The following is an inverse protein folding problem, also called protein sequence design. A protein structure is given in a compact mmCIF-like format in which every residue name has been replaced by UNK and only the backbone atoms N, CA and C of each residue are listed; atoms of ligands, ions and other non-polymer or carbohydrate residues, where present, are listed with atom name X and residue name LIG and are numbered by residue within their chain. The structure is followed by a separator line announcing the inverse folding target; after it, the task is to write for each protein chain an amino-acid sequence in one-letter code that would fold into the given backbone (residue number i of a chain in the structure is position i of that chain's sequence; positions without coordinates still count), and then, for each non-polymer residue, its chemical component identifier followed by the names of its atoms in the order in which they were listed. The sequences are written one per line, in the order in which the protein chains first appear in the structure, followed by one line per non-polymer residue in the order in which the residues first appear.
data_IF_570800114438
#
_entry.id   IF_570800114438
#
_cell.length_a   1.000
_cell.length_b   1.000
_cell.length_c   1.000
_cell.angle_alpha   90.00
_cell.angle_beta   90.00
_cell.angle_gamma   90.00
#
_symmetry.space_group_name_H-M   'P 1'
#
loop_
_entity.id
_entity.type
_entity.pdbx_description
1 polymer ?
#
# COMPACT_ATOMS: atom_id res chain seq x y z
N UNK A 1 3.38 -0.02 -29.17
CA UNK A 1 2.12 0.63 -28.42
C UNK A 1 2.35 1.39 -29.10
N UNK A 2 0.46 2.02 -29.15
CA UNK A 2 -0.04 3.11 -29.81
C UNK A 2 -0.14 3.99 -29.34
N UNK A 3 -0.12 5.01 -29.67
CA UNK A 3 -0.11 6.83 -29.34
C UNK A 3 -0.91 7.08 -28.17
N UNK A 4 -2.22 6.13 -27.85
CA UNK A 4 -3.13 6.24 -26.89
C UNK A 4 -2.89 5.57 -25.34
N UNK A 5 -1.37 4.06 -26.03
CA UNK A 5 -1.72 3.79 -24.93
C UNK A 5 -0.11 4.24 -24.30
N UNK A 6 0.52 5.22 -24.97
CA UNK A 6 1.75 5.70 -24.26
C UNK A 6 0.98 7.32 -23.16
N UNK A 7 -0.16 7.70 -24.20
CA UNK A 7 -1.14 8.81 -23.25
C UNK A 7 -0.67 8.53 -22.09
N UNK A 8 -2.16 7.18 -21.96
CA UNK A 8 -2.77 6.27 -20.59
C UNK A 8 -1.65 6.22 -20.36
N UNK A 9 -0.45 5.39 -20.60
CA UNK A 9 0.66 5.36 -19.11
C UNK A 9 1.02 6.35 -18.94
N UNK A 10 1.27 7.90 -19.59
CA UNK A 10 2.02 8.82 -19.06
C UNK A 10 1.01 9.77 -17.69
N UNK A 11 -0.34 9.57 -18.40
CA UNK A 11 -1.26 9.72 -17.32
C UNK A 11 -1.59 9.30 -16.28
N UNK A 12 -1.33 7.99 -16.12
CA UNK A 12 -1.60 6.80 -14.96
C UNK A 12 -0.45 7.22 -13.67
N UNK A 13 1.04 7.28 -14.59
CA UNK A 13 1.80 7.81 -13.87
C UNK A 13 1.66 9.00 -13.16
N UNK A 14 1.32 10.16 -13.93
CA UNK A 14 0.97 11.31 -13.29
C UNK A 14 -0.20 11.38 -12.23
N UNK A 15 -1.02 11.01 -12.22
CA UNK A 15 -1.84 10.12 -11.45
C UNK A 15 -1.63 9.78 -9.95
N UNK A 16 -0.32 9.16 -10.46
CA UNK A 16 0.02 7.71 -9.35
C UNK A 16 1.14 8.52 -8.72
N UNK A 17 1.66 9.16 -8.90
CA UNK A 17 2.40 10.27 -8.64
C UNK A 17 1.98 11.42 -7.41
N UNK A 18 1.22 11.89 -7.98
CA UNK A 18 0.36 13.27 -7.35
C UNK A 18 -0.24 12.37 -6.45
N UNK A 19 -0.74 11.49 -6.47
CA UNK A 19 -1.41 10.96 -5.37
C UNK A 19 -0.51 10.57 -4.12
N UNK A 20 0.14 9.92 -4.53
CA UNK A 20 1.34 9.30 -3.91
C UNK A 20 1.97 10.68 -2.73
N UNK A 21 1.74 11.82 -3.52
CA UNK A 21 2.69 12.95 -2.79
C UNK A 21 1.60 13.65 -1.50
N UNK A 22 0.13 13.66 -2.27
CA UNK A 22 -1.18 14.29 -1.29
C UNK A 22 -1.09 13.61 0.39
N UNK A 23 -1.12 12.26 -0.55
CA UNK A 23 -1.14 11.18 0.87
C UNK A 23 0.39 11.53 1.60
N UNK A 24 1.63 11.70 1.09
CA UNK A 24 2.19 12.33 2.17
C UNK A 24 2.42 13.06 2.54
N UNK A 25 1.93 14.26 2.01
CA UNK A 25 1.79 15.31 2.62
C UNK A 25 0.60 15.34 4.33
N UNK A 26 -0.09 14.31 3.76
CA UNK A 26 -1.54 14.20 4.50
C UNK A 26 -0.95 13.75 6.10
N UNK A 27 -0.42 12.81 5.73
CA UNK A 27 0.06 12.07 6.25
C UNK A 27 1.40 12.71 7.32
N UNK A 28 2.28 13.53 6.98
CA UNK A 28 3.39 14.07 7.56
C UNK A 28 2.42 14.96 8.51
N UNK A 29 1.44 15.49 8.03
CA UNK A 29 0.90 16.43 8.69
C UNK A 29 0.36 16.49 10.35
N UNK A 30 -0.09 15.41 9.66
CA UNK A 30 -1.56 14.39 10.90
C UNK A 30 -0.25 14.40 11.49
N UNK A 31 0.71 13.05 11.37
CA UNK A 31 1.08 12.55 12.66
C UNK A 31 2.55 13.79 12.86
N UNK A 32 2.94 15.10 12.40
CA UNK A 32 3.72 16.40 12.82
C UNK A 32 2.35 16.43 14.39
N UNK A 33 1.52 17.20 13.95
CA UNK A 33 0.65 18.05 15.10
C UNK A 33 -0.07 17.05 15.91
N UNK A 34 -0.21 15.44 15.54
CA UNK A 34 -0.10 14.27 16.82
C UNK A 34 1.07 14.10 17.93
N UNK A 35 1.82 14.63 17.04
CA UNK A 35 3.26 14.38 17.56
C UNK A 35 3.35 15.72 18.50
N UNK A 36 3.07 16.65 18.43
CA UNK A 36 3.30 17.89 19.30
C UNK A 36 2.18 17.83 19.75
N UNK A 37 0.62 17.25 19.80
CA UNK A 37 -0.23 17.26 20.92
C UNK A 37 -0.03 16.49 22.39
N UNK A 38 0.66 15.27 21.79
CA UNK A 38 1.44 14.45 22.66
C UNK A 38 2.25 15.16 23.48
N UNK A 39 3.55 15.69 23.05
CA UNK A 39 4.55 16.26 23.74
C UNK A 39 3.90 17.15 24.52
N UNK A 40 2.90 17.79 24.33
CA UNK A 40 2.22 19.47 24.83
C UNK A 40 1.83 18.61 26.19
N UNK A 41 1.31 17.48 25.75
CA UNK A 41 0.65 16.31 26.68
C UNK A 41 -0.77 16.46 27.06
N UNK A 42 -1.56 17.34 26.02
CA UNK A 42 -2.93 17.60 25.84
C UNK A 42 -3.61 15.97 25.60
N UNK A 43 -3.26 15.32 25.16
CA UNK A 43 -3.87 13.65 25.26
C UNK A 43 -3.19 12.89 26.39
N UNK A 44 -2.96 12.87 27.53
CA UNK A 44 -1.69 12.51 28.88
C UNK A 44 -2.56 11.32 29.01
N UNK A 45 -4.08 12.04 29.45
CA UNK A 45 -5.10 11.04 30.13
C UNK A 45 -5.45 9.85 28.95
N UNK A 46 -6.05 10.37 27.56
CA UNK A 46 -5.56 9.33 27.02
C UNK A 46 -4.86 8.17 26.86
N UNK A 47 -3.33 8.75 27.08
CA UNK A 47 -2.24 7.78 26.94
C UNK A 47 -2.50 7.09 27.63
N UNK A 48 -2.60 7.15 29.25
CA UNK A 48 -2.40 6.33 30.46
C UNK A 48 -3.79 5.45 30.02
N UNK A 49 -4.85 6.13 29.44
CA UNK A 49 -6.02 5.07 29.84
C UNK A 49 -5.56 3.98 28.61
N UNK A 50 -5.23 4.40 27.79
CA UNK A 50 -4.95 3.10 26.51
C UNK A 50 -4.09 2.59 27.12
N UNK A 51 -3.27 2.57 27.99
CA UNK A 51 -2.09 1.73 28.71
C UNK A 51 -3.06 0.97 29.40
N UNK A 52 -3.65 1.07 30.25
CA UNK A 52 -4.32 0.70 31.17
C UNK A 52 -5.25 -0.59 30.47
N UNK A 53 -5.71 -0.20 29.24
CA UNK A 53 -6.54 -0.91 28.31
C UNK A 53 -5.72 -1.73 27.48
N UNK A 54 -4.60 -1.52 27.07
CA UNK A 54 -3.82 -2.36 26.85
C UNK A 54 -3.11 -3.58 27.54
N UNK A 55 -3.08 -3.25 28.91
CA UNK A 55 -2.87 -3.94 30.03
C UNK A 55 -3.79 -5.56 30.09
N UNK A 56 -4.84 -4.17 30.23
CA UNK A 56 -6.01 -5.56 30.51
C UNK A 56 -6.47 -5.92 29.30
N UNK A 57 -6.00 -5.77 27.96
CA UNK A 57 -6.23 -6.72 26.69
C UNK A 57 -5.11 -7.69 26.51
N UNK A 58 -3.88 -7.36 27.18
CA UNK A 58 -2.93 -8.17 27.18
C UNK A 58 -3.46 -9.71 28.83
N UNK A 59 -4.12 -9.27 29.63
CA UNK A 59 -4.53 -9.90 30.53
C UNK A 59 -6.15 -10.99 29.33
N UNK A 60 -6.90 -10.40 28.87
CA UNK A 60 -7.53 -11.48 28.05
C UNK A 60 -7.63 -11.80 26.59
N UNK A 61 -7.08 -13.24 27.00
CA UNK A 61 -6.72 -14.50 25.90
C UNK A 61 -7.47 -14.32 24.76
N UNK A 62 -8.99 -14.37 24.72
CA UNK A 62 -9.65 -14.18 23.12
C UNK A 62 -9.25 -12.97 22.16
N UNK A 63 -8.80 -11.67 22.71
CA UNK A 63 -8.21 -10.12 22.08
C UNK A 63 -7.04 -10.68 21.87
N UNK A 64 -6.41 -11.09 22.46
CA UNK A 64 -4.56 -11.33 21.97
C UNK A 64 -4.25 -12.22 21.43
N UNK A 65 -5.43 -13.22 21.10
CA UNK A 65 -5.27 -14.54 20.30
C UNK A 65 -5.66 -13.83 18.58
N UNK A 66 -6.64 -12.98 18.81
CA UNK A 66 -7.19 -12.34 17.47
C UNK A 66 -6.10 -11.19 16.79
N UNK A 67 -5.64 -10.34 17.83
CA UNK A 67 -4.29 -9.54 17.35
C UNK A 67 -3.18 -10.16 16.63
N UNK A 68 -2.99 -11.31 17.16
CA UNK A 68 -1.95 -12.10 16.71
C UNK A 68 -2.09 -12.47 15.59
N UNK A 69 -3.47 -13.59 15.58
CA UNK A 69 -4.06 -13.82 14.13
C UNK A 69 -4.12 -12.92 13.11
N UNK A 70 -4.53 -11.47 13.24
CA UNK A 70 -4.67 -10.50 12.44
C UNK A 70 -3.17 -9.70 11.75
N UNK A 71 -2.49 -10.37 12.80
CA UNK A 71 -1.07 -9.35 12.16
C UNK A 71 -0.38 -10.60 11.35
N UNK A 72 -0.30 -11.85 11.46
CA UNK A 72 0.15 -13.04 11.20
C UNK A 72 -0.44 -13.10 9.94
N UNK A 73 -1.68 -12.95 9.62
CA UNK A 73 -2.91 -13.10 8.52
C UNK A 73 -2.74 -11.77 7.39
N UNK A 74 -2.05 -10.31 8.03
CA UNK A 74 -1.66 -9.52 7.35
C UNK A 74 -0.42 -9.73 6.34
N UNK A 75 0.28 -9.74 7.19
CA UNK A 75 1.79 -10.50 6.80
C UNK A 75 1.87 -11.43 5.68
N UNK A 76 1.28 -13.06 6.21
CA UNK A 76 1.14 -13.34 5.03
C UNK A 76 0.45 -13.43 3.72
N UNK A 77 -0.65 -12.78 3.78
CA UNK A 77 -1.37 -11.81 2.24
C UNK A 77 -0.31 -10.75 1.66
N UNK A 78 0.20 -9.83 2.69
CA UNK A 78 1.15 -9.40 1.76
C UNK A 78 2.29 -9.94 1.54
N UNK A 79 3.10 -10.79 1.71
CA UNK A 79 3.96 -11.85 1.76
C UNK A 79 3.46 -13.01 0.09
N UNK A 80 2.41 -13.13 -0.09
CA UNK A 80 1.13 -13.66 -1.00
C UNK A 80 1.53 -12.80 -2.05
N UNK A 81 0.73 -11.77 -2.17
CA UNK A 81 0.85 -10.42 -2.72
C UNK A 81 2.32 -10.42 -3.98
N UNK A 82 3.25 -10.23 -2.86
CA UNK A 82 4.56 -9.61 -3.12
C UNK A 82 5.08 -10.91 -4.06
N UNK A 83 5.10 -12.19 -3.62
CA UNK A 83 5.40 -13.76 -4.31
C UNK A 83 4.73 -13.70 -6.03
N UNK A 84 3.59 -13.58 -6.06
CA UNK A 84 2.33 -12.72 -7.16
C UNK A 84 3.08 -11.84 -8.07
N UNK A 85 3.32 -10.54 -7.30
CA UNK A 85 4.08 -9.60 -8.08
C UNK A 85 5.90 -9.98 -8.97
N UNK A 86 6.62 -10.80 -7.93
CA UNK A 86 7.89 -11.26 -8.45
C UNK A 86 7.32 -12.10 -9.67
N UNK A 87 6.54 -13.09 -9.20
CA UNK A 87 5.80 -14.09 -10.54
C UNK A 87 5.26 -12.82 -11.89
N UNK A 88 4.65 -12.26 -11.58
CA UNK A 88 4.44 -11.62 -12.77
C UNK A 88 5.71 -10.95 -13.67
N UNK A 89 6.18 -10.19 -12.98
CA UNK A 89 7.59 -9.63 -13.42
C UNK A 89 8.58 -10.97 -14.15
N UNK A 90 8.74 -11.83 -13.57
CA UNK A 90 9.52 -13.26 -14.07
C UNK A 90 8.84 -13.75 -15.19
N UNK A 91 7.52 -13.81 -15.24
CA UNK A 91 6.25 -14.61 -16.44
C UNK A 91 7.13 -13.17 -17.91
N UNK A 92 6.54 -12.16 -17.71
CA UNK A 92 6.53 -11.06 -18.30
C UNK A 92 8.12 -10.94 -18.89
N UNK A 93 9.05 -11.43 -18.49
CA UNK A 93 10.41 -11.86 -18.60
C UNK A 93 10.97 -12.61 -20.00
N UNK A 94 9.79 -13.76 -19.51
CA UNK A 94 9.82 -15.31 -20.55
C UNK A 94 8.71 -15.42 -20.61
N UNK A 95 8.24 -14.39 -21.72
CA UNK A 95 6.90 -14.27 -22.76
C UNK A 95 5.83 -15.15 -22.37
N UNK A 96 5.48 -14.85 -21.27
CA UNK A 96 4.38 -15.34 -20.57
C UNK A 96 4.31 -17.14 -20.63
N UNK A 97 5.50 -17.46 -20.70
CA UNK A 97 5.65 -19.06 -20.52
C UNK A 97 6.52 -19.09 -19.16
N UNK A 98 6.07 -20.01 -18.08
CA UNK A 98 6.34 -19.84 -17.00
C UNK A 98 6.55 -21.53 -17.09
N UNK A 99 8.15 -22.61 -16.93
CA UNK A 99 7.83 -23.59 -16.94
C UNK A 99 7.97 -23.67 -15.28
N UNK A 100 7.40 -25.19 -14.99
CA UNK A 100 7.12 -26.21 -13.79
C UNK A 100 7.71 -27.31 -14.20
N UNK A 101 8.57 -27.91 -14.10
CA UNK A 101 9.21 -29.03 -15.09
C UNK A 101 8.98 -29.73 -16.60
N UNK A 102 7.68 -30.22 -16.47
CA UNK A 102 7.24 -30.60 -17.85
C UNK A 102 6.19 -29.91 -18.21
N UNK A 103 5.85 -28.88 -17.59
CA UNK A 103 4.52 -28.40 -17.38
C UNK A 103 4.23 -26.97 -17.68
N UNK A 104 3.69 -26.20 -18.18
CA UNK A 104 4.09 -24.82 -18.25
C UNK A 104 2.34 -24.35 -18.11
N UNK A 105 2.29 -22.47 -17.29
CA UNK A 105 0.78 -21.94 -17.37
C UNK A 105 1.16 -20.94 -18.10
N UNK A 106 -0.04 -20.25 -18.94
CA UNK A 106 -0.01 -19.46 -19.89
C UNK A 106 -1.32 -18.80 -19.14
N UNK A 107 -0.77 -17.26 -20.05
CA UNK A 107 -2.72 -16.30 -19.91
C UNK A 107 -2.99 -16.24 -20.94
N UNK A 108 -4.17 -16.47 -21.42
CA UNK A 108 -4.95 -16.25 -22.36
C UNK A 108 -5.17 -14.76 -22.91
N UNK A 109 -4.47 -14.43 -23.84
CA UNK A 109 -4.40 -12.67 -24.25
C UNK A 109 -6.07 -12.15 -24.97
N UNK A 110 -6.49 -13.36 -25.95
CA UNK A 110 -7.63 -13.24 -26.74
C UNK A 110 -8.58 -14.26 -26.72
N UNK A 111 -9.76 -14.35 -27.33
CA UNK A 111 -11.20 -14.44 -27.06
C UNK A 111 -10.94 -15.79 -28.13
N UNK A 112 -9.83 -16.00 -29.05
CA UNK A 112 -9.83 -16.11 -30.14
C UNK A 112 -10.38 -18.16 -30.28
N UNK A 113 -10.37 -18.54 -29.02
CA UNK A 113 -10.76 -19.81 -27.90
C UNK A 113 -11.86 -19.93 -27.30
N UNK A 114 -12.81 -18.88 -27.48
CA UNK A 114 -13.58 -18.42 -26.41
C UNK A 114 -15.06 -18.72 -26.57
N UNK A 115 -15.49 -19.44 -28.13
CA UNK A 115 -16.88 -19.79 -29.04
C UNK A 115 -16.56 -20.87 -29.10
N UNK A 116 -17.17 -21.76 -29.50
CA UNK A 116 -17.16 -22.63 -30.96
C UNK A 116 -18.32 -22.16 -31.89
N UNK A 117 -17.71 -21.73 -33.22
CA UNK A 117 -17.60 -21.04 -33.46
C UNK A 117 -17.53 -22.01 -35.54
N UNK A 118 -16.65 -22.63 -34.99
CA UNK A 118 -16.64 -23.84 -36.21
C UNK A 118 -17.29 -25.05 -36.16
N UNK A 119 -17.68 -25.43 -37.35
CA UNK A 119 -18.25 -26.54 -37.60
C UNK A 119 -17.50 -27.94 -37.07
N UNK A 120 -16.21 -27.97 -37.45
CA UNK A 120 -15.62 -29.51 -36.30
C UNK A 120 -15.96 -29.10 -34.67
N UNK A 121 -16.17 -27.91 -34.37
CA UNK A 121 -16.11 -27.98 -32.89
C UNK A 121 -17.76 -28.38 -32.67
N UNK A 122 -18.59 -27.30 -33.39
CA UNK A 122 -19.89 -27.26 -32.82
C UNK A 122 -20.82 -28.69 -33.25
N UNK A 123 -20.32 -29.71 -33.48
CA UNK A 123 -20.55 -31.24 -34.17
C UNK A 123 -20.05 -31.87 -33.35
N UNK A 124 -18.94 -32.02 -32.76
CA UNK A 124 -18.45 -32.45 -31.48
C UNK A 124 -18.47 -32.23 -30.17
N UNK A 125 -19.76 -32.96 -29.41
CA UNK A 125 -20.02 -32.43 -28.34
C UNK A 125 -18.79 -32.59 -27.15
N UNK A 126 -18.21 -33.16 -27.30
CA UNK A 126 -16.77 -33.86 -26.52
C UNK A 126 -15.67 -32.62 -26.63
N UNK A 127 -15.58 -31.68 -27.22
CA UNK A 127 -14.78 -30.71 -27.48
C UNK A 127 -15.16 -29.21 -26.85
N UNK A 128 -15.38 -28.74 -25.33
CA UNK A 128 -15.97 -28.80 -24.32
C UNK A 128 -14.68 -27.42 -23.72
N UNK A 129 -13.43 -27.92 -24.38
CA UNK A 129 -12.12 -27.46 -23.85
C UNK A 129 -11.85 -25.50 -24.15
N UNK A 130 -12.94 -24.64 -24.22
CA UNK A 130 -13.20 -23.13 -24.74
C UNK A 130 -12.49 -22.86 -23.68
N UNK A 131 -11.38 -21.70 -24.27
CA UNK A 131 -10.86 -20.89 -22.78
C UNK A 131 -11.65 -19.21 -23.24
N UNK A 132 -11.60 -18.45 -22.12
CA UNK A 132 -12.20 -17.38 -21.89
C UNK A 132 -10.91 -15.93 -22.52
N UNK A 133 -10.67 -14.67 -22.73
CA UNK A 133 -9.53 -14.16 -22.48
C UNK A 133 -9.37 -13.96 -20.62
N UNK A 134 -7.98 -13.89 -20.40
CA UNK A 134 -7.66 -13.80 -19.27
C UNK A 134 -7.65 -15.09 -18.30
N UNK A 135 -8.05 -16.11 -19.02
CA UNK A 135 -7.67 -17.54 -18.14
C UNK A 135 -6.51 -18.03 -17.94
N UNK A 136 -5.95 -18.52 -16.80
CA UNK A 136 -4.84 -19.48 -16.81
C UNK A 136 -5.16 -20.78 -17.30
N UNK A 137 -4.24 -21.60 -17.85
CA UNK A 137 -4.09 -22.74 -18.73
C UNK A 137 -2.84 -23.40 -18.49
N UNK A 138 -2.95 -24.60 -18.15
CA UNK A 138 -2.06 -25.46 -17.83
C UNK A 138 -1.59 -26.09 -19.32
N UNK A 139 -0.37 -26.06 -19.53
CA UNK A 139 0.29 -26.45 -20.57
C UNK A 139 1.44 -28.04 -20.18
N UNK A 140 1.05 -29.11 -21.09
CA UNK A 140 2.22 -30.07 -21.06
C UNK A 140 3.13 -30.32 -22.54
N UNK A 141 3.95 -30.48 -22.39
CA UNK A 141 5.00 -30.90 -23.40
C UNK A 141 4.51 -32.48 -24.26
N UNK A 142 4.47 -32.68 -25.28
CA UNK A 142 4.77 -33.82 -25.93
C UNK A 142 6.04 -34.33 -25.82
N UNK A 143 5.97 -35.51 -25.97
CA UNK A 143 7.03 -36.13 -25.94
C UNK A 143 7.87 -36.53 -26.93
N UNK A 144 7.42 -36.90 -28.37
CA UNK A 144 7.55 -37.01 -29.83
C UNK A 144 6.03 -36.84 -30.64
N UNK A 145 6.32 -36.23 -31.90
CA UNK A 145 5.37 -35.51 -32.68
C UNK A 145 4.60 -36.38 -32.95
N UNK A 146 4.40 -37.78 -32.85
CA UNK A 146 3.29 -38.81 -32.86
C UNK A 146 2.48 -38.85 -31.59
N UNK A 147 3.06 -38.09 -30.74
CA UNK A 147 1.91 -38.05 -29.55
C UNK A 147 0.93 -36.54 -30.26
N UNK A 148 1.06 -36.28 -30.92
CA UNK A 148 0.10 -35.04 -31.65
C UNK A 148 -0.96 -35.32 -32.15
N UNK A 149 -2.22 -35.07 -31.59
CA UNK A 149 -3.57 -35.67 -32.11
C UNK A 149 -4.28 -34.51 -32.61
N UNK A 150 -5.40 -34.50 -33.53
CA UNK A 150 -6.10 -34.23 -34.09
C UNK A 150 -6.89 -33.60 -32.76
N UNK A 151 -7.61 -32.15 -33.47
CA UNK A 151 -7.77 -32.09 -31.97
C UNK A 151 -7.59 -31.54 -30.60
N UNK A 152 -6.37 -31.54 -30.26
CA UNK A 152 -5.62 -31.26 -29.32
C UNK A 152 -5.65 -29.93 -29.58
N UNK A 153 -5.67 -28.97 -28.21
CA UNK A 153 -5.36 -27.64 -28.08
C UNK A 153 -3.82 -27.20 -27.53
N UNK A 154 -3.32 -26.37 -28.91
CA UNK A 154 -1.55 -26.75 -28.65
C UNK A 154 -1.30 -25.41 -28.60
N UNK A 155 -0.85 -24.85 -27.51
CA UNK A 155 0.20 -23.29 -27.48
C UNK A 155 1.60 -23.89 -28.41
N UNK A 156 1.73 -22.59 -29.20
CA UNK A 156 2.34 -22.68 -30.71
C UNK A 156 3.29 -21.05 -30.62
N UNK A 157 4.41 -21.44 -31.59
CA UNK A 157 5.24 -19.89 -31.67
C UNK A 157 4.83 -19.68 -32.99
N UNK A 158 4.00 -18.57 -33.05
CA UNK A 158 4.21 -17.83 -34.47
C UNK A 158 4.89 -17.00 -35.29
N UNK A 159 5.19 -16.63 -35.98
CA UNK A 159 6.23 -15.96 -36.77
C UNK A 159 6.53 -14.59 -36.08
N UNK A 160 5.90 -14.28 -35.36
CA UNK A 160 6.68 -12.91 -34.32
C UNK A 160 6.89 -13.24 -33.26
N UNK A 161 6.87 -14.88 -33.08
CA UNK A 161 7.58 -15.44 -31.65
C UNK A 161 6.20 -15.66 -30.53
N UNK A 162 5.69 -15.15 -30.65
CA UNK A 162 4.29 -14.86 -29.94
C UNK A 162 3.72 -16.43 -29.76
N UNK A 163 3.31 -16.46 -28.61
CA UNK A 163 2.39 -17.62 -28.31
C UNK A 163 1.07 -17.84 -28.62
N UNK A 164 0.54 -18.35 -29.48
CA UNK A 164 -0.67 -18.72 -30.02
C UNK A 164 -1.42 -19.92 -29.44
N UNK A 165 -2.11 -19.96 -28.69
CA UNK A 165 -3.59 -21.15 -28.24
C UNK A 165 -4.37 -21.81 -29.60
N UNK A 166 -4.19 -22.50 -29.87
CA UNK A 166 -5.37 -22.83 -30.67
C UNK A 166 -5.68 -24.25 -31.07
N UNK A 167 -6.50 -24.96 -31.49
CA UNK A 167 -6.68 -26.50 -31.89
C UNK A 167 -6.29 -26.90 -33.15
N UNK A 168 -5.57 -28.23 -33.17
CA UNK A 168 -5.39 -28.74 -34.20
C UNK A 168 -6.63 -29.26 -35.46
N UNK A 169 -6.43 -28.70 -36.09
CA UNK A 169 -7.73 -29.10 -37.35
C UNK A 169 -7.43 -30.61 -38.51
N UNK A 170 -5.50 -30.37 -38.43
CA UNK A 170 -5.75 -31.40 -39.66
C UNK A 170 -4.25 -31.62 -39.13
N UNK A 171 -3.89 -32.97 -39.38
CA UNK A 171 -2.72 -33.65 -39.49
C UNK A 171 -2.10 -34.03 -40.76
N UNK A 172 -0.98 -33.07 -41.14
CA UNK A 172 -0.46 -33.92 -42.77
C UNK A 172 0.98 -34.61 -42.51
N UNK A 173 1.08 -36.00 -43.01
CA UNK A 173 2.43 -36.44 -43.26
C UNK A 173 3.11 -36.10 -44.91
N UNK A 174 4.55 -35.39 -44.90
CA UNK A 174 4.64 -35.11 -46.45
C UNK A 174 5.12 -36.29 -46.49
N UNK A 175 5.99 -36.47 -47.98
CA UNK A 175 6.11 -37.20 -48.54
C UNK A 175 7.36 -37.92 -48.21
N UNK A 176 8.14 -37.06 -47.13
CA UNK A 176 9.07 -37.33 -46.23
C UNK A 176 9.20 -37.90 -45.02
N UNK A 177 8.05 -38.03 -44.65
CA UNK A 177 7.78 -38.59 -43.32
C UNK A 177 7.61 -37.44 -42.15
N UNK A 178 7.72 -35.96 -42.69
CA UNK A 178 7.88 -35.22 -41.81
C UNK A 178 6.04 -34.94 -41.48
N UNK A 179 5.94 -34.47 -40.04
CA UNK A 179 4.25 -34.79 -39.43
C UNK A 179 4.52 -32.74 -39.48
N UNK A 180 3.64 -32.39 -40.15
CA UNK A 180 2.71 -31.01 -40.52
C UNK A 180 1.27 -30.59 -39.82
N UNK A 181 1.41 -29.81 -39.27
CA UNK A 181 -0.32 -29.25 -38.21
C UNK A 181 -0.73 -28.17 -39.07
N UNK A 182 -2.04 -28.44 -38.84
CA UNK A 182 -2.91 -27.01 -39.11
C UNK A 182 -3.86 -26.68 -37.88
N UNK A 183 -3.37 -25.10 -37.51
CA UNK A 183 -3.83 -25.02 -36.74
C UNK A 183 -5.33 -24.04 -36.61
N UNK A 184 -6.90 -23.91 -35.90
CA UNK A 184 -7.26 -22.93 -35.98
C UNK A 184 -7.69 -22.57 -34.50
N UNK A 185 -8.34 -21.47 -34.35
CA UNK A 185 -8.88 -20.68 -33.20
C UNK A 185 -10.53 -21.39 -33.02
N UNK A 186 -10.87 -21.91 -32.10
CA UNK A 186 -12.47 -22.07 -31.98
C UNK A 186 -13.53 -21.40 -32.15
N UNK A 187 -13.60 -19.86 -31.96
CA UNK A 187 -13.80 -19.08 -32.13
C UNK A 187 -13.74 -18.28 -33.65
N UNK A 188 -12.42 -18.01 -34.54
CA UNK A 188 -11.83 -17.47 -35.67
C UNK A 188 -12.63 -18.75 -36.67
N UNK A 189 -13.26 -17.79 -37.93
CA UNK A 189 -13.70 -18.46 -38.76
C UNK A 189 -12.68 -19.05 -40.49
N UNK A 190 -11.37 -18.84 -40.03
CA UNK A 190 -10.21 -19.24 -40.48
C UNK A 190 -9.29 -19.80 -39.75
N UNK A 191 -8.16 -20.91 -40.50
CA UNK A 191 -7.26 -21.49 -40.14
C UNK A 191 -6.04 -20.73 -40.28
N UNK A 192 -5.13 -20.73 -39.59
CA UNK A 192 -4.04 -20.19 -38.67
C UNK A 192 -2.74 -19.49 -39.53
N UNK A 193 -3.09 -20.67 -41.29
CA UNK A 193 -1.95 -20.61 -42.20
C UNK A 193 -2.91 -19.21 -43.19
N UNK A 194 -3.98 -18.81 -43.64
CA UNK A 194 -4.60 -18.31 -44.11
C UNK A 194 -4.23 -16.78 -44.33
N UNK A 195 -3.81 -16.30 -45.21
CA UNK A 195 -3.10 -15.26 -45.67
C UNK A 195 -1.58 -14.86 -44.72
N UNK A 196 -1.20 -15.89 -44.23
CA UNK A 196 -0.21 -15.93 -43.70
C UNK A 196 -0.62 -15.09 -41.88
N UNK A 197 -2.06 -15.22 -41.83
CA UNK A 197 -2.19 -14.85 -39.86
C UNK A 197 -1.46 -15.04 -38.90
N UNK A 198 -0.56 -16.24 -39.00
CA UNK A 198 0.21 -16.65 -38.13
C UNK A 198 1.28 -17.26 -38.51
N UNK A 199 1.38 -18.39 -39.43
CA UNK A 199 2.74 -18.96 -40.09
C UNK A 199 2.36 -18.95 -41.55
N UNK A 200 3.00 -19.50 -42.06
CA UNK A 200 3.04 -19.85 -44.10
C UNK A 200 3.29 -21.72 -44.31
N UNK A 201 2.29 -21.56 -44.45
CA UNK A 201 1.86 -23.44 -45.11
C UNK A 201 1.55 -24.21 -43.97
N UNK A 202 1.94 -24.61 -43.14
CA UNK A 202 2.02 -25.64 -41.98
C UNK A 202 2.44 -25.59 -41.06
N UNK A 203 2.19 -25.81 -39.60
CA UNK A 203 2.85 -25.61 -38.48
C UNK A 203 3.65 -26.85 -38.38
N UNK A 204 5.25 -26.75 -37.75
CA UNK A 204 5.76 -27.93 -37.48
C UNK A 204 6.30 -28.35 -35.84
N UNK A 205 6.64 -29.19 -35.64
CA UNK A 205 6.57 -29.46 -34.33
C UNK A 205 7.85 -29.19 -33.48
N UNK A 206 9.18 -28.24 -33.96
CA UNK A 206 9.66 -27.49 -33.62
C UNK A 206 9.07 -26.29 -32.63
N UNK A 207 7.89 -25.73 -33.09
CA UNK A 207 7.42 -24.41 -32.73
C UNK A 207 6.29 -24.42 -31.95
N UNK A 208 5.79 -26.02 -31.38
CA UNK A 208 4.68 -26.71 -30.43
C UNK A 208 5.60 -26.39 -29.25
N UNK A 209 4.68 -25.73 -28.49
CA UNK A 209 5.33 -25.58 -26.67
C UNK A 209 5.15 -26.95 -26.07
N UNK A 210 3.50 -27.08 -26.54
CA UNK A 210 2.59 -27.87 -25.62
C UNK A 210 1.13 -28.33 -26.25
N UNK A 211 0.74 -29.08 -25.07
CA UNK A 211 -0.54 -28.95 -25.49
C UNK A 211 -1.47 -29.29 -23.89
N UNK A 212 -2.39 -28.43 -24.23
CA UNK A 212 -3.65 -28.04 -22.96
C UNK A 212 -3.89 -29.76 -21.93
N UNK A 213 -3.08 -29.54 -20.41
CA UNK A 213 -3.32 -30.66 -20.00
C UNK A 213 -4.70 -30.61 -19.16
N UNK A 214 -5.52 -29.98 -19.43
CA UNK A 214 -7.01 -30.20 -18.44
C UNK A 214 -7.07 -28.69 -17.39
N UNK A 215 -6.08 -28.64 -16.46
CA UNK A 215 -5.78 -27.38 -15.63
C UNK A 215 -6.23 -25.79 -16.95
N UNK A 216 -6.96 -25.62 -15.56
CA UNK A 216 -7.80 -23.83 -15.94
C UNK A 216 -8.16 -23.09 -14.74
N UNK A 217 -7.34 -21.92 -14.72
CA UNK A 217 -8.15 -21.29 -13.47
C UNK A 217 -8.55 -19.76 -14.15
N UNK A 218 -10.12 -19.99 -13.80
CA UNK A 218 -11.17 -18.45 -14.84
C UNK A 218 -10.67 -17.10 -13.93
N UNK A 219 -10.35 -16.25 -14.64
CA UNK A 219 -10.00 -14.60 -14.69
C UNK A 219 -8.89 -14.53 -13.68
N UNK A 220 -8.35 -15.25 -13.05
CA UNK A 220 -7.15 -14.49 -12.24
C UNK A 220 -5.92 -14.23 -12.93
N UNK A 221 -5.76 -14.50 -14.44
CA UNK A 221 -5.20 -13.89 -15.54
C UNK A 221 -4.97 -12.74 -15.50
N UNK A 222 -6.38 -11.80 -15.19
CA UNK A 222 -6.21 -10.28 -15.72
C UNK A 222 -5.60 -9.73 -14.49
N UNK A 223 -5.11 -10.37 -13.04
CA UNK A 223 -4.25 -9.55 -12.38
C UNK A 223 -3.12 -9.48 -12.83
N UNK A 224 -2.75 -11.30 -13.66
CA UNK A 224 -1.28 -11.38 -13.99
C UNK A 224 -1.11 -10.39 -15.25
N UNK A 225 -1.81 -10.50 -16.19
CA UNK A 225 -1.96 -9.72 -16.92
C UNK A 225 -1.16 -8.12 -16.84
N UNK A 226 -2.40 -7.40 -15.63
CA UNK A 226 -2.11 -5.78 -14.73
C UNK A 226 -0.92 -6.08 -14.40
N UNK A 227 -0.19 -7.40 -13.41
CA UNK A 227 0.82 -6.79 -12.62
C UNK A 227 2.11 -6.48 -14.19
N UNK A 228 2.28 -7.38 -14.60
CA UNK A 228 3.30 -7.44 -16.33
C UNK A 228 2.76 -6.38 -16.65
N UNK A 229 1.93 -5.33 -16.90
CA UNK A 229 1.79 -3.88 -17.51
C UNK A 229 2.41 -2.64 -16.94
N UNK A 230 3.09 -2.35 -17.81
CA UNK A 230 3.62 -0.77 -16.85
C UNK A 230 2.67 0.49 -15.95
N UNK A 231 1.30 0.00 -16.14
CA UNK A 231 0.59 0.86 -15.08
C UNK A 231 0.71 -0.13 -14.13
N UNK A 232 0.76 -1.33 -13.98
CA UNK A 232 0.27 -1.88 -12.77
C UNK A 232 1.77 -2.31 -12.01
N UNK A 233 2.79 -2.37 -12.76
CA UNK A 233 4.43 -2.19 -12.22
C UNK A 233 4.22 -0.73 -11.32
N UNK A 234 3.87 0.38 -12.12
CA UNK A 234 4.22 1.81 -11.47
C UNK A 234 3.12 1.67 -10.25
N UNK A 235 1.78 1.10 -10.22
CA UNK A 235 0.66 1.11 -9.34
C UNK A 235 1.63 0.34 -8.29
N UNK A 236 2.26 -0.75 -8.19
CA UNK A 236 2.39 -1.66 -7.21
C UNK A 236 3.83 -1.20 -6.59
N UNK A 237 4.81 -0.32 -7.48
CA UNK A 237 5.65 0.33 -6.44
C UNK A 237 5.36 1.95 -5.65
N UNK A 238 4.28 2.28 -6.33
CA UNK A 238 3.34 3.13 -5.59
C UNK A 238 3.00 3.08 -4.21
N UNK A 239 2.19 1.82 -4.38
CA UNK A 239 2.11 1.14 -3.02
C UNK A 239 2.99 0.99 -2.26
N UNK A 240 4.10 0.46 -2.33
CA UNK A 240 5.06 -0.12 -1.64
C UNK A 240 5.88 1.37 -1.04
N UNK A 241 5.66 2.24 -1.92
CA UNK A 241 6.07 3.87 -1.55
C UNK A 241 5.39 4.20 -0.51
N UNK A 242 4.25 4.47 -0.70
CA UNK A 242 3.16 4.45 0.37
C UNK A 242 2.99 3.72 1.93
N UNK A 243 3.42 2.88 1.64
CA UNK A 243 3.59 2.20 2.95
C UNK A 243 4.37 1.78 3.78
N UNK A 244 5.77 2.58 2.63
CA UNK A 244 6.82 2.48 3.69
C UNK A 244 7.19 4.17 3.76
N UNK A 245 6.79 5.08 3.21
CA UNK A 245 5.98 6.59 3.98
C UNK A 245 5.50 6.31 5.23
N UNK A 246 3.99 5.94 5.09
CA UNK A 246 3.52 5.86 6.39
C UNK A 246 3.98 4.92 7.48
N UNK A 247 4.97 3.60 7.57
CA UNK A 247 5.83 2.91 8.02
C UNK A 247 6.84 4.19 9.03
N UNK A 248 7.75 4.79 7.91
CA UNK A 248 8.65 6.03 8.57
C UNK A 248 8.02 7.46 9.44
N UNK A 249 7.04 7.68 9.38
CA UNK A 249 5.59 9.08 9.65
C UNK A 249 5.57 7.75 11.05
N UNK A 250 4.22 6.79 11.19
CA UNK A 250 3.86 6.26 11.90
C UNK A 250 4.57 5.95 13.00
N UNK A 251 6.41 5.33 13.07
CA UNK A 251 7.19 5.01 13.80
C UNK A 251 7.72 5.69 14.40
N UNK A 252 7.75 7.20 14.01
CA UNK A 252 8.37 8.41 14.70
C UNK A 252 7.05 8.77 15.76
N UNK A 253 6.08 8.99 15.40
CA UNK A 253 4.70 9.29 15.93
C UNK A 253 4.25 8.25 17.21
N UNK A 254 4.79 6.81 17.19
CA UNK A 254 4.64 5.39 18.31
C UNK A 254 5.66 6.32 19.32
N UNK A 255 7.03 6.41 18.80
CA UNK A 255 7.63 6.27 19.81
C UNK A 255 7.64 7.92 20.61
N UNK A 256 6.84 8.64 20.20
CA UNK A 256 6.89 9.57 20.88
C UNK A 256 5.33 9.64 21.91
N UNK A 257 4.53 8.53 21.15
CA UNK A 257 3.59 7.49 22.57
C UNK A 257 4.19 7.41 23.50
N UNK A 258 5.07 6.49 23.20
CA UNK A 258 5.49 5.35 23.85
C UNK A 258 6.47 6.38 24.79
N UNK A 259 7.42 6.81 24.76
CA UNK A 259 8.25 7.84 25.80
C UNK A 259 7.61 8.76 26.34
N UNK A 260 6.55 9.23 26.40
CA UNK A 260 5.63 10.17 27.46
C UNK A 260 4.82 8.86 27.66
N UNK A 261 4.06 8.40 27.54
CA UNK A 261 3.06 7.24 28.15
C UNK A 261 4.29 6.73 29.40
N UNK A 262 5.89 6.31 29.40
CA UNK A 262 6.49 5.58 30.03
C UNK A 262 6.87 6.72 30.96
N UNK A 263 7.20 7.74 31.05
CA UNK A 263 7.48 9.34 31.50
C UNK A 263 6.09 9.10 32.51
N UNK A 264 5.00 8.83 32.34
CA UNK A 264 3.56 9.16 32.90
C UNK A 264 3.49 8.04 34.18
N UNK A 265 3.74 7.19 33.40
CA UNK A 265 3.44 6.13 34.45
C UNK A 265 4.74 5.72 35.31
N UNK A 266 6.03 6.59 35.45
CA UNK A 266 7.06 6.48 36.24
C UNK A 266 6.82 7.48 37.35
N UNK A 267 6.13 9.09 36.73
CA UNK A 267 5.86 9.66 37.57
C UNK A 267 4.66 9.71 38.69
N UNK A 268 3.82 8.46 38.28
CA UNK A 268 2.24 8.52 39.07
C UNK A 268 2.76 7.20 39.48
N UNK A 269 3.72 6.74 39.67
CA UNK A 269 4.00 5.13 40.83
C UNK A 269 3.11 4.25 40.79
N UNK A 270 2.69 4.08 39.34
CA UNK A 270 0.99 3.73 39.03
C UNK A 270 1.11 2.13 38.56
N UNK A 271 -0.06 0.86 38.95
CA UNK A 271 0.71 0.34 38.84
C UNK A 271 -0.71 -0.47 37.95
N UNK A 272 -0.07 -0.10 36.57
CA UNK A 272 -1.11 -1.09 36.01
C UNK A 272 -1.72 -2.16 35.68
N UNK A 273 -1.60 -2.93 36.26
CA UNK A 273 -2.37 -4.12 36.52
C UNK A 273 -3.00 -4.41 37.86
N UNK A 274 -3.13 -3.22 38.47
CA UNK A 274 -4.33 -2.85 39.70
C UNK A 274 -5.48 -3.03 39.75
N UNK A 275 -5.99 -1.87 38.13
CA UNK A 275 -6.54 -1.97 37.29
C UNK A 275 -8.28 -1.04 37.82
N UNK A 276 -8.35 -0.38 39.18
CA UNK A 276 -9.24 0.08 39.64
C UNK A 276 -9.63 1.57 39.28
N UNK A 277 -10.29 1.79 39.23
CA UNK A 277 -11.75 2.82 38.62
C UNK A 277 -10.86 4.21 39.49
N UNK A 278 -10.10 4.63 39.10
CA UNK A 278 -9.87 6.19 40.11
C UNK A 278 -9.84 7.17 38.76
N UNK A 279 -10.64 8.35 38.73
CA UNK A 279 -10.84 9.57 37.78
C UNK A 279 -9.58 10.12 37.98
N UNK A 280 -8.97 10.01 36.68
CA UNK A 280 -7.42 10.70 36.47
C UNK A 280 -8.25 11.92 36.33
N UNK A 281 -7.93 12.75 36.81
CA UNK A 281 -8.45 14.32 36.77
C UNK A 281 -6.89 15.40 36.40
N UNK A 282 -6.88 15.06 35.37
CA UNK A 282 -6.08 16.21 34.63
C UNK A 282 -6.33 17.49 34.53
N UNK A 283 -5.87 18.52 34.65
CA UNK A 283 -5.99 20.11 34.01
C UNK A 283 -5.04 20.70 33.48
N UNK A 284 -5.80 20.68 32.07
CA UNK A 284 -4.69 21.24 31.02
C UNK A 284 -4.98 22.79 31.50
N UNK A 285 -4.41 23.78 31.77
CA UNK A 285 -4.04 25.19 32.07
C UNK A 285 -3.36 25.88 30.83
N UNK A 286 -4.10 26.89 30.17
CA UNK A 286 -3.59 27.74 29.40
C UNK A 286 -3.81 29.12 29.51
N UNK A 287 -2.37 29.82 29.88
CA UNK A 287 -2.44 31.12 30.26
C UNK A 287 -1.69 31.96 29.07
N UNK A 288 -2.70 32.96 28.75
CA UNK A 288 -1.97 34.00 27.18
C UNK A 288 -2.01 35.61 28.13
N UNK A 289 -0.97 36.10 27.99
CA UNK A 289 -0.41 37.88 28.13
C UNK A 289 -0.46 38.24 27.03
N UNK A 290 -1.12 38.99 27.08
CA UNK A 290 -1.24 39.66 25.82
C UNK A 290 -2.22 41.31 26.17
N UNK A 291 -1.16 42.09 25.77
CA UNK A 291 -2.01 43.96 25.85
C UNK A 291 -1.94 44.46 27.64
N UNK A 292 -1.40 44.32 28.26
CA UNK A 292 -1.49 44.27 29.95
C UNK A 292 -2.33 43.27 30.11
N UNK A 293 -2.90 42.27 30.06
CA UNK A 293 -4.21 41.42 30.36
C UNK A 293 -3.41 39.99 30.56
N UNK A 294 -3.77 39.60 31.30
CA UNK A 294 -3.68 37.58 31.35
C UNK A 294 -4.83 36.58 31.09
N UNK A 295 -5.06 36.14 30.30
CA UNK A 295 -6.57 35.13 29.98
C UNK A 295 -5.90 33.88 30.24
N UNK A 296 -6.60 33.15 30.93
CA UNK A 296 -6.61 32.40 31.80
C UNK A 296 -8.01 31.13 30.54
N UNK A 297 -7.10 29.76 29.98
CA UNK A 297 -7.50 29.09 29.79
C UNK A 297 -7.70 27.71 30.17
N UNK A 298 -8.73 26.98 30.78
CA UNK A 298 -8.90 25.69 31.43
C UNK A 298 -9.05 24.46 29.88
N UNK A 299 -8.85 23.96 29.20
CA UNK A 299 -9.27 22.72 28.66
C UNK A 299 -10.06 23.30 27.65
N UNK A 300 -9.11 24.44 27.10
CA UNK A 300 -9.55 25.11 25.88
C UNK A 300 -10.36 25.51 26.24
N UNK A 301 -11.09 26.05 27.24
CA UNK A 301 -12.15 27.06 27.93
C UNK A 301 -11.69 28.18 27.89
N UNK A 302 -12.39 29.56 27.81
CA UNK A 302 -11.46 30.95 28.50
C UNK A 302 -12.19 30.65 30.17
N UNK A 303 -11.54 30.99 31.38
CA UNK A 303 -11.78 30.84 32.36
C UNK A 303 -12.19 32.38 33.19
N UNK A 304 -10.76 33.07 33.00
CA UNK A 304 -10.47 34.03 33.66
C UNK A 304 -10.05 35.41 32.73
N UNK A 305 -10.13 36.70 33.23
CA UNK A 305 -9.00 37.83 32.19
C UNK A 305 -8.83 38.43 33.89
N UNK A 306 -7.36 38.40 33.79
CA UNK A 306 -7.02 39.54 34.74
C UNK A 306 -6.02 40.35 34.24
N UNK A 307 -6.26 42.15 34.45
CA UNK A 307 -5.18 43.07 34.16
C UNK A 307 -4.29 42.92 35.14
N UNK A 308 -2.90 43.20 34.42
CA UNK A 308 -1.47 43.13 34.83
C UNK A 308 -1.37 44.30 35.74
N UNK A 309 -0.48 44.44 36.61
CA UNK A 309 0.51 44.88 36.78
C UNK A 309 1.15 45.86 36.46
N UNK A 310 1.37 47.49 36.58
CA UNK A 310 1.57 48.75 35.15
C UNK A 310 3.35 47.48 34.98
N UNK A 311 3.69 46.99 36.18
CA UNK A 311 5.47 46.90 36.48
C UNK A 311 5.77 45.43 35.61
N UNK A 312 4.62 44.84 35.29
CA UNK A 312 4.55 43.21 34.39
C UNK A 312 3.95 43.44 32.76
N UNK A 313 3.65 45.16 32.54
CA UNK A 313 2.75 45.15 31.51
C UNK A 313 4.02 44.58 29.91
N UNK A 314 3.58 43.47 29.53
CA UNK A 314 4.41 43.20 27.71
C UNK A 314 3.93 44.12 26.63
N UNK A 315 4.68 45.15 26.36
CA UNK A 315 4.22 46.10 25.29
C UNK A 315 4.11 45.35 24.23
N UNK A 316 5.28 44.78 23.57
CA UNK A 316 5.36 44.16 21.72
C UNK A 316 5.71 42.82 21.82
N UNK A 317 5.51 42.15 23.18
CA UNK A 317 5.11 40.77 23.30
C UNK A 317 4.23 40.27 24.10
N UNK A 318 4.04 38.61 23.01
CA UNK A 318 3.09 37.77 23.81
C UNK A 318 3.80 36.59 24.28
N UNK A 319 3.52 36.65 25.55
CA UNK A 319 3.73 35.36 26.17
C UNK A 319 3.07 34.25 26.60
N UNK A 320 3.45 33.02 26.09
CA UNK A 320 2.10 32.02 26.47
C UNK A 320 2.67 30.88 27.34
N UNK A 321 1.68 30.61 28.55
CA UNK A 321 2.00 29.88 29.72
C UNK A 321 1.16 28.46 29.72
N UNK A 322 2.14 27.62 29.28
CA UNK A 322 1.38 26.01 29.68
C UNK A 322 1.56 25.17 30.76
N UNK A 323 0.75 25.15 31.59
CA UNK A 323 0.88 24.49 32.62
C UNK A 323 0.53 23.16 32.81
N UNK A 324 1.25 21.87 32.32
CA UNK A 324 0.15 20.63 32.83
C UNK A 324 1.20 19.08 33.53
N UNK A 325 0.56 18.92 34.77
CA UNK A 325 1.56 18.07 35.75
C UNK A 325 2.98 18.56 36.11
N UNK A 326 2.58 19.75 36.41
CA UNK A 326 3.73 20.32 36.76
C UNK A 326 4.98 20.34 35.92
N UNK A 327 5.21 20.31 34.93
CA UNK A 327 5.88 20.95 33.33
C UNK A 327 5.19 22.00 32.93
N UNK A 328 5.91 23.09 32.81
CA UNK A 328 5.62 24.52 32.39
C UNK A 328 6.45 24.50 30.94
N UNK A 329 5.57 24.95 29.88
CA UNK A 329 5.87 25.69 29.18
C UNK A 329 5.88 27.14 28.49
N UNK A 330 6.90 28.12 28.19
CA UNK A 330 6.97 29.40 28.19
C UNK A 330 7.14 29.67 26.22
N UNK A 331 6.47 30.08 25.73
CA UNK A 331 6.40 30.60 24.77
C UNK A 331 6.52 31.92 24.75
N UNK A 332 7.61 32.74 24.04
CA UNK A 332 7.71 34.10 23.89
C UNK A 332 7.41 34.22 22.54
N UNK A 333 6.21 35.74 22.02
CA UNK A 333 6.37 35.79 20.61
C UNK A 333 6.62 37.07 20.68
N UNK A 334 7.26 37.68 19.50
CA UNK A 334 7.40 38.97 19.25
C UNK A 334 6.49 39.36 18.46
N UNK A 335 5.43 40.67 18.56
CA UNK A 335 4.56 40.90 17.96
C UNK A 335 4.80 41.88 16.90
N UNK A 336 5.85 42.35 16.64
CA UNK A 336 5.96 42.99 15.30
C UNK A 336 6.69 42.48 14.36
N UNK A 337 7.45 41.46 14.95
CA UNK A 337 8.17 39.74 13.52
C UNK A 337 7.73 39.15 13.59
N UNK A 338 6.99 38.46 14.85
CA UNK A 338 6.35 37.28 14.55
C UNK A 338 7.07 36.31 14.79
N UNK A 339 8.50 36.67 15.53
CA UNK A 339 9.14 35.51 15.98
C UNK A 339 8.87 34.61 17.24
N UNK A 340 9.15 33.36 17.48
CA UNK A 340 8.68 32.79 18.39
C UNK A 340 9.49 32.13 19.17
N UNK A 341 10.14 31.82 20.61
CA UNK A 341 11.32 31.01 21.07
C UNK A 341 10.41 30.11 22.39
N UNK A 342 10.56 28.61 22.08
CA UNK A 342 10.13 27.96 23.51
C UNK A 342 10.53 27.38 24.29
N UNK A 343 10.79 27.66 25.54
CA UNK A 343 11.41 27.28 26.94
C UNK A 343 10.32 26.42 27.07
N UNK A 344 11.10 25.29 27.29
CA UNK A 344 10.81 23.71 27.86
C UNK A 344 10.74 23.35 29.59
N UNK A 345 9.97 23.10 30.13
CA UNK A 345 10.55 22.66 31.71
C UNK A 345 10.85 23.41 32.33
N UNK A 346 10.51 24.43 32.58
CA UNK A 346 10.29 25.99 33.07
C UNK A 346 10.36 25.65 34.86
N UNK A 347 11.11 26.01 35.90
CA UNK A 347 10.63 25.53 37.32
C UNK A 347 9.37 26.91 37.83
N UNK A 348 9.04 26.06 38.17
CA UNK A 348 7.34 26.84 38.96
C UNK A 348 7.90 28.17 39.60
N UNK A 349 9.09 28.36 40.25
CA UNK A 349 9.44 30.24 40.33
C UNK A 349 9.38 31.10 39.54
N UNK A 350 10.00 30.67 38.52
CA UNK A 350 10.21 31.51 36.93
C UNK A 350 8.67 31.90 36.53
N UNK A 351 7.42 31.23 36.74
CA UNK A 351 6.00 31.42 36.29
C UNK A 351 5.70 32.10 37.08
N UNK A 352 6.31 32.69 38.26
CA UNK A 352 5.40 33.75 39.08
C UNK A 352 5.91 35.23 38.55
N UNK A 353 6.82 35.04 37.31
CA UNK A 353 7.12 36.18 36.80
C UNK A 353 7.03 36.16 35.41
N UNK A 354 6.08 35.46 34.59
CA UNK A 354 6.61 35.23 32.92
C UNK A 354 6.94 36.27 32.00
N UNK A 355 7.14 37.52 32.29
CA UNK A 355 7.47 38.65 31.75
C UNK A 355 9.41 38.99 31.84
N UNK A 356 9.88 38.30 32.70
CA UNK A 356 11.41 37.62 32.91
C UNK A 356 12.26 37.36 31.61
N UNK A 357 11.14 36.76 31.13
CA UNK A 357 11.60 35.56 29.78
C UNK A 357 11.96 36.66 28.87
N UNK A 358 10.86 37.97 28.57
CA UNK A 358 11.31 38.90 26.96
C UNK A 358 12.61 39.32 27.61
N UNK A 359 12.87 39.59 28.67
CA UNK A 359 14.24 40.50 29.31
C UNK A 359 15.77 39.18 29.34
N UNK A 360 15.37 38.18 28.95
CA UNK A 360 16.18 37.04 28.92
C UNK A 360 16.38 36.82 27.58
N UNK A 361 15.42 37.27 26.35
CA UNK A 361 15.57 37.39 25.03
C UNK A 361 16.52 38.54 24.41
N UNK A 362 16.43 39.66 25.14
CA UNK A 362 17.64 40.53 24.60
C UNK A 362 19.21 40.31 24.96
N UNK A 363 18.93 39.62 25.95
CA UNK A 363 20.29 39.26 26.55
C UNK A 363 21.22 38.35 25.41
N UNK A 364 20.13 37.34 24.73
CA UNK A 364 21.25 36.38 24.01
C UNK A 364 20.70 37.17 22.42
N UNK A 365 20.88 38.02 22.46
CA UNK A 365 21.03 38.67 20.94
C UNK A 365 21.81 39.65 20.77
N UNK A 366 22.36 40.35 21.60
CA UNK A 366 23.66 41.01 21.90
C UNK A 366 24.99 40.17 21.85
#
# INVERSE_FOLDING_TARGET
MSSTEIITLIVTIVCLISFSAVFTILFRHYYKTSTEEVLSGKEDIELIDNAIDEEKEKRNKTKKTFKLVAKIASRVLLGAIFVIFLFAIVAKVRDNSMPFGDSTAIVIASGSMSQKNNDYVKNNDDLNNQFDTYDIIGLSRYRSQEDVKLYDVVAYKNKKNVTIVHRIVEVKTDSEGNITYLTQGDSNASADNVGGSQYSGYLTYDKIIGYYNGTRLKGIGIFVIFLQSPAGIVTVLSIVYCLFMFDTLSSKYKKAIEERTNMLIGLIDYDLSEGTEKNLIGSFSETLFYKGNAYTFQDGKFVSKEEMNEDDKLNDHMVFVKSLDGKNTVTVTDTRDHSSKVYNDVEKEKLSNPTGFVDEEKKEGE
#
